data_IF_381769676933
#
_entry.id   IF_381769676933
#
_cell.length_a   1.000
_cell.length_b   1.000
_cell.length_c   1.000
_cell.angle_alpha   90.00
_cell.angle_beta   90.00
_cell.angle_gamma   90.00
#
_symmetry.space_group_name_H-M   'P 1'
#
loop_
_entity.id
_entity.type
_entity.pdbx_description
1 polymer ?
#
# COMPACT_ATOMS: atom_id res chain seq x y z
N UNK A 1 -12.67 -9.65 -14.07
CA UNK A 1 -12.73 -8.28 -14.67
C UNK A 1 -12.55 -7.74 -13.55
N UNK A 2 -13.79 -7.50 -12.77
CA UNK A 2 -14.38 -6.48 -11.51
C UNK A 2 -12.76 -6.70 -10.68
N UNK A 3 -12.00 -8.01 -10.05
CA UNK A 3 -11.59 -8.09 -9.08
C UNK A 3 -10.17 -7.54 -9.42
N UNK A 4 -9.49 -7.66 -10.73
CA UNK A 4 -8.21 -7.04 -11.25
C UNK A 4 -8.49 -5.66 -11.05
N UNK A 5 -9.75 -4.71 -11.75
CA UNK A 5 -9.63 -3.51 -11.79
C UNK A 5 -10.02 -2.84 -10.41
N UNK A 6 -10.91 -3.52 -9.22
CA UNK A 6 -11.07 -3.23 -8.07
C UNK A 6 -9.51 -3.42 -7.12
N UNK A 7 -8.76 -4.39 -7.83
CA UNK A 7 -7.38 -4.36 -6.78
C UNK A 7 -6.29 -3.36 -7.64
N UNK A 8 -6.50 -3.14 -9.01
CA UNK A 8 -5.52 -2.07 -9.41
C UNK A 8 -5.58 -0.92 -9.06
N UNK A 9 -7.07 -0.48 -8.50
CA UNK A 9 -7.54 0.83 -8.35
C UNK A 9 -6.87 1.12 -6.58
N UNK A 10 -7.19 -0.25 -5.38
CA UNK A 10 -6.75 0.00 -4.46
C UNK A 10 -5.22 0.48 -4.81
N UNK A 11 -4.65 -0.63 -5.23
CA UNK A 11 -2.90 -0.56 -5.36
C UNK A 11 -2.43 1.21 -5.88
N UNK A 12 -2.95 1.38 -6.37
CA UNK A 12 -2.17 2.85 -6.69
C UNK A 12 -2.96 3.96 -5.82
N UNK A 13 -4.33 3.91 -5.20
CA UNK A 13 -4.99 4.77 -3.99
C UNK A 13 -3.84 4.73 -2.79
N UNK A 14 -3.06 3.56 -2.42
CA UNK A 14 -2.21 3.17 -1.49
C UNK A 14 -0.53 3.56 -2.22
N UNK A 15 -0.38 3.42 -3.05
CA UNK A 15 0.86 3.85 -3.56
C UNK A 15 0.44 5.56 -3.88
N UNK A 16 -0.66 6.22 -4.16
CA UNK A 16 -0.27 7.98 -4.18
C UNK A 16 -0.35 7.98 -2.54
N UNK A 17 -0.73 7.40 -1.40
CA UNK A 17 -0.85 8.00 -0.37
C UNK A 17 0.83 7.58 0.27
N UNK A 18 1.07 6.10 -0.12
CA UNK A 18 2.40 6.27 0.69
C UNK A 18 3.29 7.13 0.07
N UNK A 19 2.96 7.29 -1.31
CA UNK A 19 4.13 8.45 -1.81
C UNK A 19 3.94 9.89 -1.23
N UNK A 20 2.62 10.27 -1.10
CA UNK A 20 1.85 11.91 -0.28
C UNK A 20 3.09 11.91 0.79
N UNK A 21 2.79 10.37 1.65
CA UNK A 21 3.26 10.64 2.92
C UNK A 21 4.94 10.59 3.16
N UNK A 22 5.69 9.98 2.40
CA UNK A 22 7.00 9.46 2.26
C UNK A 22 7.37 11.33 1.81
N UNK A 23 6.85 12.43 1.18
CA UNK A 23 7.22 13.45 1.21
C UNK A 23 7.10 14.45 2.04
N UNK A 24 5.87 13.82 3.38
CA UNK A 24 5.69 14.71 4.27
C UNK A 24 6.74 14.67 5.53
N UNK A 25 7.75 15.75 6.14
CA UNK A 25 7.97 15.41 7.07
C UNK A 25 7.23 14.91 8.27
N UNK A 26 7.96 13.28 8.87
CA UNK A 26 7.35 12.42 9.92
C UNK A 26 7.90 13.03 11.04
N UNK A 27 6.72 12.82 11.92
CA UNK A 27 6.85 12.89 13.13
C UNK A 27 7.95 12.30 14.25
N UNK A 28 8.40 12.82 15.47
CA UNK A 28 9.51 11.97 16.49
C UNK A 28 9.16 10.47 16.36
N UNK A 29 7.98 10.45 16.91
CA UNK A 29 7.24 8.83 16.91
C UNK A 29 7.14 8.37 15.77
N UNK A 30 7.17 8.54 14.89
CA UNK A 30 7.14 8.07 13.19
C UNK A 30 8.05 7.58 13.16
N UNK A 31 9.28 8.28 12.99
CA UNK A 31 10.15 7.77 13.01
C UNK A 31 11.09 7.03 14.26
N UNK A 32 10.92 7.14 15.29
CA UNK A 32 11.74 6.84 16.32
C UNK A 32 10.75 5.83 17.74
N UNK A 33 9.68 5.52 17.09
CA UNK A 33 9.22 3.97 17.73
C UNK A 33 8.20 3.29 16.75
N UNK A 34 7.91 4.10 15.76
CA UNK A 34 6.86 2.92 14.68
C UNK A 34 8.24 2.36 13.44
N UNK A 35 9.65 3.07 13.16
CA UNK A 35 10.40 3.03 12.07
C UNK A 35 9.62 3.38 10.87
N UNK A 36 8.71 4.34 10.73
CA UNK A 36 8.10 4.98 9.58
C UNK A 36 8.76 6.05 8.67
N UNK A 37 9.75 5.85 8.85
CA UNK A 37 10.86 6.98 7.53
C UNK A 37 10.28 7.43 6.37
N UNK A 38 10.01 8.29 5.41
CA UNK A 38 10.04 8.76 4.35
C UNK A 38 10.75 7.36 3.44
N UNK A 39 11.45 6.37 3.48
CA UNK A 39 12.08 5.64 2.99
C UNK A 39 11.29 4.29 2.86
N UNK A 40 10.47 3.86 4.02
CA UNK A 40 9.69 2.77 4.56
C UNK A 40 8.08 3.20 3.32
N UNK A 41 7.85 4.55 3.73
CA UNK A 41 6.79 4.96 2.38
C UNK A 41 6.99 4.61 1.02
N UNK A 42 8.06 5.28 0.92
CA UNK A 42 8.39 4.90 -0.66
C UNK A 42 8.44 3.38 -1.18
N UNK A 43 8.95 2.72 -0.12
CA UNK A 43 8.75 0.86 -0.19
C UNK A 43 7.70 0.46 -0.53
N UNK A 44 6.58 0.85 0.15
CA UNK A 44 5.30 0.56 0.36
C UNK A 44 4.44 1.00 -0.82
N UNK A 45 4.97 2.80 -1.50
CA UNK A 45 4.28 2.99 -2.76
C UNK A 45 4.88 2.59 -3.77
N UNK A 46 6.29 1.83 -3.90
CA UNK A 46 6.63 0.81 -4.87
C UNK A 46 6.10 -0.29 -4.99
N UNK A 47 5.81 -0.64 -3.64
CA UNK A 47 5.62 -2.29 -3.79
C UNK A 47 3.86 -2.53 -4.15
N UNK A 48 3.05 -1.15 -3.87
CA UNK A 48 1.69 -1.21 -4.29
C UNK A 48 1.49 -1.10 -5.80
N UNK A 49 2.98 -0.23 -6.53
CA UNK A 49 2.53 -0.15 -8.17
C UNK A 49 3.33 -1.53 -8.46
N UNK A 50 4.14 -2.30 -8.56
CA UNK A 50 4.29 -3.54 -8.68
C UNK A 50 2.99 -4.21 -9.15
N UNK A 51 2.18 -4.48 -7.68
CA UNK A 51 0.67 -4.97 -7.67
C UNK A 51 -0.25 -4.46 -8.56
N UNK A 52 0.15 -3.07 -8.80
CA UNK A 52 -0.84 -2.55 -9.87
C UNK A 52 -0.73 -3.04 -11.21
N UNK A 53 1.05 -2.59 -11.49
CA UNK A 53 0.87 -3.39 -12.82
C UNK A 53 0.62 -4.86 -13.12
N UNK A 54 0.75 -5.63 -11.97
CA UNK A 54 0.39 -7.33 -12.01
C UNK A 54 -1.29 -7.22 -12.46
N UNK A 55 -2.09 -6.15 -11.39
CA UNK A 55 -3.72 -6.53 -11.73
C UNK A 55 -3.43 -5.80 -13.01
N UNK A 56 -3.26 -4.84 -13.95
CA UNK A 56 -2.83 -4.78 -14.99
C UNK A 56 -2.91 -5.59 -16.31
N UNK A 57 -1.69 -6.38 -16.16
CA UNK A 57 -1.09 -7.54 -16.86
C UNK A 57 -1.90 -8.84 -16.57
N UNK A 58 -2.66 -9.19 -15.16
CA UNK A 58 -4.00 -10.31 -15.30
C UNK A 58 -5.04 -10.11 -15.62
N UNK A 59 -5.52 -8.46 -16.20
CA UNK A 59 -6.81 -8.27 -16.61
C UNK A 59 -6.56 -8.22 -17.96
N UNK A 60 -5.49 -7.73 -18.51
CA UNK A 60 -5.19 -7.61 -20.25
C UNK A 60 -5.10 -9.57 -20.32
N UNK A 61 -4.72 -10.31 -19.92
CA UNK A 61 -4.16 -11.88 -20.11
C UNK A 61 -6.10 -12.66 -19.63
N UNK A 62 -6.61 -11.85 -19.20
CA UNK A 62 -8.35 -12.77 -18.97
C UNK A 62 -8.15 -13.57 -17.51
N UNK A 63 -7.10 -13.33 -16.80
CA UNK A 63 -6.84 -14.23 -15.39
C UNK A 63 -7.44 -13.80 -14.31
N UNK A 64 -8.55 -14.46 -14.18
CA UNK A 64 -9.73 -13.82 -13.36
C UNK A 64 -9.13 -14.28 -11.90
N UNK A 65 -9.29 -16.03 -11.89
CA UNK A 65 -8.73 -16.44 -10.75
C UNK A 65 -7.09 -15.83 -9.88
N UNK A 66 -6.35 -15.75 -10.59
CA UNK A 66 -5.10 -14.95 -10.39
C UNK A 66 -5.32 -14.14 -9.74
N UNK A 67 -6.33 -13.08 -10.64
CA UNK A 67 -6.55 -11.74 -9.69
C UNK A 67 -7.22 -11.73 -8.57
N UNK A 68 -7.75 -12.81 -7.65
CA UNK A 68 -8.31 -13.09 -7.02
C UNK A 68 -7.35 -13.13 -5.63
N UNK A 69 -6.20 -14.47 -6.33
CA UNK A 69 -5.16 -14.11 -5.46
C UNK A 69 -4.52 -13.54 -4.89
N UNK A 70 -4.10 -12.91 -5.94
CA UNK A 70 -2.98 -11.73 -6.02
C UNK A 70 -4.08 -10.37 -4.76
N UNK A 71 -5.08 -10.34 -5.07
CA UNK A 71 -6.02 -9.29 -4.45
C UNK A 71 -5.87 -9.85 -2.70
N UNK A 72 -5.60 -10.95 -2.42
CA UNK A 72 -5.72 -11.62 -1.30
C UNK A 72 -4.26 -10.80 -0.26
N UNK A 73 -3.10 -11.73 -1.50
CA UNK A 73 -1.51 -11.40 -0.99
C UNK A 73 -1.44 -9.61 -0.71
N UNK A 74 -2.01 -8.53 -1.83
CA UNK A 74 -2.24 -7.45 -1.76
C UNK A 74 -3.05 -6.80 -0.76
N UNK A 75 -3.81 -7.23 0.16
CA UNK A 75 -5.02 -7.02 1.11
C UNK A 75 -4.09 -7.18 2.21
N UNK A 76 -3.00 -8.41 2.50
CA UNK A 76 -2.73 -8.24 3.53
C UNK A 76 -0.73 -6.96 3.59
N UNK A 77 -0.76 -7.12 2.29
CA UNK A 77 0.29 -5.78 2.71
C UNK A 77 -0.32 -4.44 3.04
N UNK A 78 -1.75 -4.22 2.13
CA UNK A 78 -2.37 -2.82 2.58
C UNK A 78 -2.74 -2.89 4.27
N UNK A 79 -3.51 -3.56 4.77
CA UNK A 79 -3.37 -4.13 5.67
C UNK A 79 -1.88 -3.70 7.06
N UNK A 80 -0.94 -4.19 6.65
CA UNK A 80 0.34 -3.97 7.80
C UNK A 80 0.64 -2.98 7.28
N UNK A 81 0.37 -2.23 6.04
CA UNK A 81 0.76 -0.83 5.90
C UNK A 81 -0.40 -0.05 6.58
N UNK A 82 -1.16 0.07 7.10
CA UNK A 82 -2.47 0.89 7.42
C UNK A 82 -2.09 0.76 8.95
N UNK A 83 -1.99 -0.75 9.53
CA UNK A 83 -1.33 -0.75 10.81
C UNK A 83 -0.50 -0.45 11.49
N UNK A 84 0.41 -0.06 10.65
CA UNK A 84 1.35 0.40 10.94
C UNK A 84 1.70 1.69 11.11
N UNK A 85 0.50 2.60 9.92
CA UNK A 85 0.50 3.69 9.71
C UNK A 85 -0.39 4.29 11.00
N UNK A 86 -1.87 3.92 11.20
CA UNK A 86 -2.69 3.99 12.54
C UNK A 86 -2.11 3.98 13.93
N UNK A 87 -1.05 3.20 14.25
CA UNK A 87 -0.47 3.25 15.25
C UNK A 87 0.39 4.78 15.82
N UNK A 88 1.29 4.74 14.35
CA UNK A 88 2.07 6.12 14.57
C UNK A 88 1.32 7.29 14.65
N UNK A 89 -0.20 7.20 14.00
CA UNK A 89 -0.97 8.43 14.29
C UNK A 89 -1.68 8.41 15.32
N UNK A 90 -1.98 7.36 16.35
CA UNK A 90 -2.52 7.33 17.84
C UNK A 90 -1.69 7.86 18.71
N UNK A 91 -0.72 7.44 18.53
CA UNK A 91 0.54 7.79 19.69
C UNK A 91 1.04 9.38 20.01
N UNK A 92 0.47 9.98 18.31
CA UNK A 92 0.71 11.74 18.52
C UNK A 92 0.10 12.97 18.86
N UNK A 93 -1.25 12.44 19.36
CA UNK A 93 -2.46 12.61 20.04
C UNK A 93 -2.30 12.32 21.40
N UNK A 94 -1.92 12.09 22.26
CA UNK A 94 -1.10 11.61 23.40
C UNK A 94 -0.09 12.57 24.36
#
# INVERSE_FOLDING_TARGET
MLYNAVGGALALGIAALAWSRSRRRGGFYDAHVYGMHARVHRTYAGVSLIFGLLFAALATMHQETAGVATLGVFALVAVFYASSFLQGARDCDE
#
